data_IF_423062559879
#
_entry.id   IF_423062559879
#
_cell.length_a   1.000
_cell.length_b   1.000
_cell.length_c   1.000
_cell.angle_alpha   90.00
_cell.angle_beta   90.00
_cell.angle_gamma   90.00
#
_symmetry.space_group_name_H-M   'P 1'
#
loop_
_entity.id
_entity.type
_entity.pdbx_description
1 polymer ?
#
# COMPACT_ATOMS: atom_id res chain seq x y z
N UNK A 1 3.81 7.75 10.15
CA UNK A 1 2.33 7.43 9.55
C UNK A 1 1.78 6.57 9.10
N UNK A 2 2.17 6.37 7.51
CA UNK A 2 2.05 5.08 6.82
C UNK A 2 1.89 3.63 7.54
N UNK A 3 3.46 3.54 8.02
CA UNK A 3 3.72 2.46 8.43
C UNK A 3 2.58 1.77 9.58
N UNK A 4 1.80 3.15 10.46
CA UNK A 4 1.62 2.67 11.83
C UNK A 4 -0.12 2.59 10.98
N UNK A 5 -0.56 3.27 9.78
CA UNK A 5 -1.96 3.11 9.55
C UNK A 5 -1.63 2.92 7.84
N UNK A 6 -1.68 1.56 7.74
CA UNK A 6 -1.65 0.68 6.32
C UNK A 6 -2.55 0.75 5.35
N UNK A 7 -3.76 1.02 6.02
CA UNK A 7 -4.69 1.61 5.01
C UNK A 7 -5.19 2.90 4.29
N UNK A 8 -3.87 3.63 4.47
CA UNK A 8 -3.66 5.12 4.34
C UNK A 8 -3.17 5.04 2.43
N UNK A 9 -4.07 6.24 1.99
CA UNK A 9 -4.00 6.34 0.53
C UNK A 9 -2.97 7.74 0.35
N UNK A 10 -3.60 8.90 1.32
CA UNK A 10 -2.85 10.10 1.47
C UNK A 10 -3.16 10.33 2.91
N UNK A 11 -2.22 11.48 3.18
CA UNK A 11 -2.97 11.68 4.50
C UNK A 11 -2.66 13.36 4.58
N UNK A 12 -3.75 14.49 5.33
CA UNK A 12 -4.13 15.74 5.29
C UNK A 12 -3.39 16.00 6.65
N UNK A 13 -2.76 17.11 6.95
CA UNK A 13 -2.14 17.88 7.91
C UNK A 13 -2.23 19.31 8.50
N UNK A 14 -2.05 20.00 9.11
CA UNK A 14 -1.54 20.96 9.13
C UNK A 14 -0.79 21.79 9.66
N UNK A 15 -0.28 22.67 9.37
CA UNK A 15 1.09 23.24 9.94
C UNK A 15 0.72 24.99 10.19
N UNK A 16 0.94 24.67 11.78
CA UNK A 16 0.74 26.41 12.11
C UNK A 16 2.12 27.31 12.51
N UNK A 17 2.45 28.08 12.39
CA UNK A 17 3.76 28.83 12.30
C UNK A 17 3.47 29.96 12.53
N UNK A 18 3.30 30.57 14.11
CA UNK A 18 3.24 31.66 14.08
C UNK A 18 1.19 31.57 13.78
N UNK A 19 1.11 32.71 12.89
CA UNK A 19 -0.25 33.25 12.45
C UNK A 19 -0.54 32.24 11.26
N UNK A 20 0.37 31.75 10.56
CA UNK A 20 0.07 30.85 9.46
C UNK A 20 0.02 29.77 9.40
N UNK A 21 -1.08 29.49 8.54
CA UNK A 21 -1.82 28.03 8.57
C UNK A 21 -1.17 27.74 7.54
N UNK A 22 -0.75 26.43 6.95
CA UNK A 22 -0.39 25.67 5.87
C UNK A 22 -1.25 24.10 6.03
N UNK A 23 -1.89 24.11 4.65
CA UNK A 23 -2.44 22.36 4.47
C UNK A 23 -1.66 21.78 3.97
N UNK A 24 -1.36 20.77 4.77
CA UNK A 24 -0.28 19.78 4.12
C UNK A 24 -0.57 18.51 3.61
N UNK A 25 -0.65 17.64 2.48
CA UNK A 25 -1.28 16.59 2.28
C UNK A 25 0.13 15.77 1.59
N UNK A 26 0.19 14.74 2.11
CA UNK A 26 1.42 13.54 2.33
C UNK A 26 0.86 12.15 1.36
N UNK A 27 1.28 12.33 -0.10
CA UNK A 27 1.15 11.01 -0.61
C UNK A 27 2.03 10.16 -1.04
N UNK A 28 2.22 9.13 -1.29
CA UNK A 28 3.29 8.54 -2.15
C UNK A 28 3.99 8.77 -3.36
N UNK A 29 3.46 9.86 -3.48
CA UNK A 29 4.64 10.70 -4.98
C UNK A 29 5.19 11.84 -4.20
N UNK A 30 5.28 12.53 -2.56
CA UNK A 30 5.33 13.17 -1.60
C UNK A 30 4.83 14.47 -0.95
N UNK A 31 4.60 15.42 -0.53
CA UNK A 31 4.37 16.57 -0.49
C UNK A 31 3.50 17.76 -1.40
N UNK A 32 2.95 17.90 -0.82
CA UNK A 32 1.79 18.82 -1.42
C UNK A 32 1.37 20.22 -0.41
N UNK A 33 1.87 21.38 -1.30
CA UNK A 33 1.46 22.30 0.48
C UNK A 33 0.78 23.19 0.16
N UNK A 34 -0.51 23.79 0.61
CA UNK A 34 -1.36 25.28 0.08
C UNK A 34 -0.40 26.62 0.58
N UNK A 35 -0.52 27.55 0.00
CA UNK A 35 0.03 28.93 0.40
C UNK A 35 -0.27 28.99 2.27
N UNK A 36 0.72 29.68 3.36
CA UNK A 36 0.60 29.97 3.90
C UNK A 36 -0.94 30.89 4.16
N UNK A 37 -1.71 30.57 5.23
CA UNK A 37 -3.16 31.78 5.18
C UNK A 37 -3.06 32.17 6.98
N UNK A 38 -2.81 33.47 7.15
CA UNK A 38 -2.40 34.32 8.53
C UNK A 38 -4.23 34.14 8.87
N UNK A 39 -4.22 33.13 10.02
CA UNK A 39 -5.52 32.61 10.62
C UNK A 39 -6.25 34.22 11.64
N UNK A 40 -5.75 35.22 11.80
CA UNK A 40 -6.10 36.15 12.19
C UNK A 40 -6.93 37.31 11.10
N UNK A 41 -6.28 37.45 10.43
CA UNK A 41 -6.96 37.73 9.10
C UNK A 41 -8.20 37.05 7.87
N UNK A 42 -8.11 35.57 8.24
CA UNK A 42 -8.92 35.07 7.36
C UNK A 42 -9.06 33.41 8.57
N UNK A 43 -9.61 33.98 9.64
CA UNK A 43 -10.36 33.34 10.54
C UNK A 43 -11.47 32.17 10.30
N UNK A 44 -11.95 32.28 9.17
CA UNK A 44 -13.12 31.67 8.29
C UNK A 44 -12.82 30.07 8.01
N UNK A 45 -11.05 30.74 7.16
CA UNK A 45 -9.97 29.39 6.52
C UNK A 45 -9.90 28.79 8.00
N UNK A 46 -9.43 29.41 9.19
CA UNK A 46 -8.98 28.23 10.18
C UNK A 46 -10.21 27.40 10.83
N UNK A 47 -10.97 28.41 11.20
CA UNK A 47 -12.54 27.67 11.54
C UNK A 47 -12.93 26.62 10.11
N UNK A 48 -12.92 26.74 8.75
CA UNK A 48 -13.06 25.54 8.32
C UNK A 48 -12.01 24.60 8.18
N UNK A 49 -10.69 25.03 8.11
CA UNK A 49 -9.65 23.61 8.09
C UNK A 49 -9.97 22.82 9.12
N UNK A 50 -10.05 23.44 10.72
CA UNK A 50 -10.19 22.99 12.04
C UNK A 50 -11.58 21.63 11.91
N UNK A 51 -13.05 22.61 11.93
CA UNK A 51 -13.83 21.70 12.01
C UNK A 51 -14.30 20.75 10.71
N UNK A 52 -13.97 21.14 9.41
CA UNK A 52 -13.60 20.44 8.10
C UNK A 52 -12.79 19.26 8.46
N UNK A 53 -11.62 19.01 9.17
CA UNK A 53 -11.22 17.75 9.90
C UNK A 53 -11.98 16.99 10.53
N UNK A 54 -12.58 17.34 11.32
CA UNK A 54 -13.42 16.67 12.42
C UNK A 54 -14.32 16.19 11.97
N UNK A 55 -15.40 16.79 11.06
CA UNK A 55 -16.38 15.94 10.16
C UNK A 55 -16.11 15.36 8.79
N UNK A 56 -15.03 15.57 8.66
CA UNK A 56 -14.70 15.24 6.74
C UNK A 56 -14.89 13.47 6.96
N UNK A 57 -15.05 13.46 5.46
CA UNK A 57 -15.48 11.47 5.70
C UNK A 57 -13.77 10.89 5.91
N UNK A 58 -13.93 9.88 6.26
CA UNK A 58 -13.00 9.01 6.18
C UNK A 58 -12.20 9.11 5.12
N UNK A 59 -12.72 8.87 4.19
CA UNK A 59 -11.98 9.10 2.73
C UNK A 59 -11.23 9.97 2.22
N UNK A 60 -11.65 11.04 2.33
CA UNK A 60 -11.23 12.34 2.14
C UNK A 60 -9.68 12.92 3.17
N UNK A 61 -10.11 12.20 4.15
CA UNK A 61 -8.93 12.34 5.23
C UNK A 61 -7.87 11.25 4.35
N UNK A 62 -8.00 9.97 3.67
CA UNK A 62 -7.32 9.18 3.00
C UNK A 62 -7.12 7.58 3.35
N UNK A 63 -7.90 7.60 4.01
CA UNK A 63 -8.48 6.29 4.32
C UNK A 63 -8.82 5.50 3.04
N UNK A 64 -8.32 4.32 2.95
CA UNK A 64 -9.02 3.16 2.09
C UNK A 64 -10.14 3.21 2.21
N UNK A 65 -11.09 3.12 1.61
CA UNK A 65 -12.60 2.20 1.14
C UNK A 65 -12.36 0.91 0.84
N UNK A 66 -11.77 0.33 0.17
CA UNK A 66 -10.99 -1.01 -0.58
C UNK A 66 -10.49 -1.65 0.89
N UNK A 67 -10.35 -1.16 1.84
CA UNK A 67 -9.60 -2.39 3.09
C UNK A 67 -10.84 -1.63 4.33
N UNK A 68 -10.95 -2.80 4.64
CA UNK A 68 -11.89 -2.78 5.98
C UNK A 68 -10.58 -2.73 7.32
N UNK A 69 -11.46 -1.73 8.23
CA UNK A 69 -10.23 -1.67 9.58
C UNK A 69 -11.16 -2.00 10.79
N UNK A 70 -10.72 -2.75 11.72
CA UNK A 70 -11.54 -2.88 13.26
C UNK A 70 -10.27 -2.08 14.13
N UNK A 71 -10.87 -0.67 14.84
CA UNK A 71 -10.03 0.14 15.39
C UNK A 71 -9.40 -0.67 16.45
N UNK A 72 -9.47 -1.82 16.87
CA UNK A 72 -8.89 -2.66 17.91
C UNK A 72 -8.30 -3.51 17.49
N UNK A 73 -8.21 -4.28 16.37
CA UNK A 73 -7.80 -5.62 15.53
C UNK A 73 -6.74 -4.55 14.35
N UNK A 74 -6.92 -3.83 13.95
CA UNK A 74 -6.35 -3.19 12.44
C UNK A 74 -6.56 -3.80 11.01
N UNK A 75 -6.35 -4.02 10.14
CA UNK A 75 -6.66 -4.33 8.84
C UNK A 75 -7.46 -5.69 9.24
N UNK A 76 -8.83 -6.09 8.50
CA UNK A 76 -9.63 -6.95 8.62
C UNK A 76 -9.89 -7.86 7.04
N UNK A 77 -9.89 -6.97 6.28
CA UNK A 77 -10.37 -7.43 4.88
C UNK A 77 -10.15 -6.30 3.95
N UNK A 78 -9.35 -7.14 2.39
CA UNK A 78 -9.20 -6.11 1.39
C UNK A 78 -9.67 -6.56 0.06
N UNK A 79 -10.04 -5.35 -0.58
CA UNK A 79 -11.16 -6.24 -2.02
C UNK A 79 -9.69 -5.95 -3.24
N UNK A 80 -9.62 -6.89 -3.97
CA UNK A 80 -9.02 -7.43 -4.90
C UNK A 80 -9.90 -7.49 -6.23
N UNK A 81 -9.98 -6.52 -7.47
CA UNK A 81 -11.18 -7.01 -8.29
C UNK A 81 -12.66 -6.47 -7.61
N UNK A 82 -13.30 -7.45 -7.71
CA UNK A 82 -15.30 -7.71 -7.17
C UNK A 82 -14.75 -8.82 -6.12
N UNK A 83 -13.46 -8.92 -5.30
CA UNK A 83 -13.66 -10.01 -4.31
C UNK A 83 -13.05 -9.68 -3.21
N UNK A 84 -13.92 -9.56 -2.21
CA UNK A 84 -13.14 -9.41 -0.44
C UNK A 84 -12.18 -10.75 -0.03
N UNK A 85 -11.50 -10.38 0.46
CA UNK A 85 -10.33 -11.53 1.57
C UNK A 85 -10.11 -11.03 2.58
N UNK A 86 -10.07 -12.06 3.42
CA UNK A 86 -9.97 -11.92 4.60
C UNK A 86 -8.15 -11.76 5.13
N UNK A 87 -8.07 -10.58 5.75
CA UNK A 87 -6.55 -10.43 5.89
C UNK A 87 -6.10 -11.24 7.54
N UNK A 88 -5.46 -12.38 7.48
CA UNK A 88 -4.85 -12.98 8.42
C UNK A 88 -3.06 -12.37 9.09
N UNK A 89 -2.87 -11.85 8.31
CA UNK A 89 -1.69 -11.13 8.71
C UNK A 89 -0.86 -9.91 8.08
N UNK A 90 0.16 -8.63 8.18
CA UNK A 90 0.47 -8.17 7.45
C UNK A 90 2.02 -8.37 7.40
N UNK A 91 2.31 -8.99 6.57
CA UNK A 91 3.63 -9.71 6.29
C UNK A 91 4.97 -8.53 6.13
N UNK A 92 4.54 -7.42 5.32
CA UNK A 92 5.45 -6.46 4.96
C UNK A 92 4.81 -4.73 5.30
N UNK A 93 5.46 -4.22 5.97
CA UNK A 93 5.07 -2.78 5.24
C UNK A 93 6.44 -1.89 5.40
N UNK A 94 7.19 -1.15 4.44
CA UNK A 94 7.43 -0.49 3.88
C UNK A 94 7.89 1.04 4.68
N UNK A 95 8.59 1.34 5.02
CA UNK A 95 8.56 2.62 5.86
C UNK A 95 8.83 3.61 5.32
N UNK A 96 9.19 3.84 3.80
CA UNK A 96 9.11 4.93 2.83
C UNK A 96 8.13 6.00 3.06
N UNK A 97 8.18 7.21 3.44
CA UNK A 97 6.99 8.48 2.76
C UNK A 97 6.35 8.73 1.16
N UNK A 98 7.63 8.36 0.35
CA UNK A 98 7.11 8.53 -1.13
C UNK A 98 8.32 7.64 -1.24
N UNK A 99 7.89 6.75 -2.50
CA UNK A 99 8.50 5.35 -2.63
C UNK A 99 6.74 4.49 -3.58
N UNK A 100 7.33 3.40 -3.36
CA UNK A 100 6.02 2.47 -3.60
C UNK A 100 5.32 2.47 -2.32
N UNK A 101 6.27 2.62 -1.40
CA UNK A 101 4.89 2.40 0.01
C UNK A 101 4.45 0.87 0.17
N UNK A 102 5.28 -0.33 -0.11
CA UNK A 102 4.67 -1.66 -0.27
C UNK A 102 4.19 -1.91 1.20
N UNK A 103 2.96 -2.51 1.00
CA UNK A 103 2.39 -3.25 2.08
C UNK A 103 2.21 -4.38 1.40
N UNK A 104 2.05 -6.07 2.55
CA UNK A 104 2.08 -7.13 2.03
C UNK A 104 1.08 -7.40 2.70
N UNK A 105 -0.12 -8.20 2.30
CA UNK A 105 -0.85 -8.99 3.34
C UNK A 105 -0.74 -10.40 3.01
N UNK A 106 -1.01 -11.00 4.22
CA UNK A 106 -1.26 -12.86 3.52
C UNK A 106 -2.77 -12.91 4.20
N UNK A 107 -3.91 -13.48 3.29
CA UNK A 107 -4.94 -13.63 2.95
C UNK A 107 -5.45 -14.85 3.09
N UNK A 108 -6.90 -14.79 2.68
CA UNK A 108 -7.39 -16.19 3.33
C UNK A 108 -9.05 -15.96 2.02
N UNK A 109 -9.80 -16.22 1.50
CA UNK A 109 -10.75 -16.61 0.62
C UNK A 109 -11.22 -18.22 0.32
N UNK A 110 -12.22 -18.92 0.56
CA UNK A 110 -12.63 -19.46 0.70
C UNK A 110 -11.70 -20.94 0.75
N UNK A 111 -10.83 -20.90 2.26
CA UNK A 111 -10.25 -22.06 2.81
C UNK A 111 -8.51 -21.97 2.25
N UNK A 112 -8.31 -20.88 1.00
CA UNK A 112 -7.28 -21.18 0.11
C UNK A 112 -6.64 -19.82 0.41
N UNK A 113 -5.18 -19.85 0.79
CA UNK A 113 -4.31 -18.69 1.17
C UNK A 113 -3.88 -17.65 0.01
N UNK A 114 -3.39 -16.94 -0.04
CA UNK A 114 -3.00 -16.05 -1.02
C UNK A 114 -1.92 -15.20 -0.59
N UNK A 115 -1.51 -14.18 -1.04
CA UNK A 115 -0.47 -13.24 -0.50
C UNK A 115 -1.18 -11.73 -1.72
N UNK A 116 -1.90 -10.40 -1.43
CA UNK A 116 -1.93 -9.44 -1.62
C UNK A 116 -0.70 -8.31 -1.76
N UNK A 117 0.32 -7.83 -2.83
CA UNK A 117 0.89 -7.00 -2.87
C UNK A 117 0.24 -5.35 -3.01
N UNK A 118 0.27 -5.28 -1.77
CA UNK A 118 -0.23 -3.52 -2.20
C UNK A 118 0.68 -2.25 -2.26
N UNK A 119 0.77 -1.64 -3.22
CA UNK A 119 1.77 -0.86 -3.75
C UNK A 119 1.43 0.08 -5.20
N UNK A 120 2.23 1.42 -4.60
CA UNK A 120 2.47 2.39 -5.61
C UNK A 120 3.03 2.51 -6.75
N UNK A 121 2.69 2.25 -8.15
CA UNK A 121 3.66 2.06 -8.97
C UNK A 121 3.61 3.34 -9.79
N UNK A 122 4.85 4.23 -10.25
CA UNK A 122 4.96 5.37 -10.89
C UNK A 122 4.75 4.98 -12.08
N UNK A 123 3.87 5.91 -12.69
CA UNK A 123 3.21 5.66 -14.23
C UNK A 123 4.30 5.92 -15.55
N UNK A 124 5.26 6.75 -14.91
CA UNK A 124 6.20 6.81 -16.10
C UNK A 124 7.31 5.83 -16.14
N UNK A 125 7.23 4.54 -15.33
CA UNK A 125 8.23 3.65 -15.56
C UNK A 125 6.88 2.75 -15.77
N UNK A 126 7.51 1.28 -16.67
CA UNK A 126 6.75 0.14 -16.69
C UNK A 126 6.64 -0.82 -15.39
N UNK A 127 5.83 -1.12 -14.83
CA UNK A 127 5.73 -2.13 -13.95
C UNK A 127 5.67 -3.21 -14.46
N UNK A 128 7.20 -3.99 -14.45
CA UNK A 128 7.26 -5.17 -15.37
C UNK A 128 7.13 -6.61 -13.96
N UNK A 129 6.77 -6.60 -12.72
CA UNK A 129 6.44 -7.08 -11.56
C UNK A 129 5.74 -8.34 -12.41
N UNK A 130 4.50 -8.22 -12.67
CA UNK A 130 3.20 -8.57 -13.33
C UNK A 130 3.85 -9.54 -14.19
N UNK A 131 4.14 -8.84 -15.20
CA UNK A 131 4.46 -9.41 -16.49
C UNK A 131 5.56 -10.56 -16.46
N UNK A 132 6.67 -9.81 -15.53
CA UNK A 132 7.65 -11.17 -15.66
C UNK A 132 6.92 -12.74 -14.63
N UNK A 133 6.29 -12.48 -13.42
CA UNK A 133 5.59 -13.60 -12.96
C UNK A 133 4.97 -14.23 -14.40
N UNK A 134 3.95 -13.51 -14.69
CA UNK A 134 3.36 -14.10 -15.54
C UNK A 134 3.80 -15.02 -16.87
N UNK A 135 5.20 -14.37 -17.27
CA UNK A 135 6.13 -14.98 -18.61
C UNK A 135 6.81 -16.58 -18.03
N UNK A 136 6.85 -16.51 -16.51
CA UNK A 136 7.27 -17.41 -15.63
C UNK A 136 6.07 -18.76 -15.04
N UNK A 137 4.94 -18.47 -15.41
CA UNK A 137 3.57 -19.21 -14.98
C UNK A 137 4.10 -20.69 -15.71
N UNK A 138 3.65 -21.78 -15.01
CA UNK A 138 3.58 -22.68 -15.04
C UNK A 138 4.93 -23.85 -14.59
N UNK A 139 6.26 -22.52 -14.36
CA UNK A 139 7.52 -22.79 -13.95
C UNK A 139 7.08 -23.51 -12.17
N UNK A 140 7.55 -24.21 -11.74
CA UNK A 140 7.35 -24.95 -10.16
C UNK A 140 8.42 -24.05 -9.31
N UNK A 141 7.77 -23.51 -8.25
CA UNK A 141 8.18 -23.14 -7.14
C UNK A 141 8.26 -21.68 -7.69
N UNK A 142 7.65 -21.00 -8.70
CA UNK A 142 7.55 -19.02 -8.83
C UNK A 142 5.61 -19.02 -8.41
N UNK A 143 5.81 -17.95 -7.51
CA UNK A 143 4.38 -17.22 -7.53
C UNK A 143 3.75 -16.85 -8.69
N UNK A 144 2.28 -17.88 -8.98
CA UNK A 144 1.58 -17.79 -9.69
C UNK A 144 0.47 -16.48 -9.58
N UNK A 145 0.23 -15.63 -10.32
CA UNK A 145 -0.53 -14.14 -10.43
C UNK A 145 -2.05 -14.71 -10.42
N UNK A 146 -2.39 -14.30 -9.49
CA UNK A 146 -4.14 -14.54 -9.73
C UNK A 146 -4.73 -13.72 -10.54
N UNK A 147 -4.24 -11.98 -10.02
CA UNK A 147 -4.64 -11.41 -10.67
C UNK A 147 -3.62 -9.75 -10.33
N UNK A 148 -4.34 -9.17 -11.18
CA UNK A 148 -3.43 -7.74 -11.10
C UNK A 148 -4.06 -6.44 -11.59
N UNK A 149 -4.59 -5.86 -10.42
CA UNK A 149 -5.65 -5.08 -9.70
C UNK A 149 -5.31 -3.66 -9.95
N UNK A 150 -5.84 -2.55 -10.93
CA UNK A 150 -5.64 -1.16 -10.38
C UNK A 150 -6.69 -1.06 -9.42
N UNK A 151 -6.15 -0.33 -8.30
CA UNK A 151 -7.15 -0.21 -6.88
C UNK A 151 -8.26 1.66 -7.80
N UNK A 152 -9.43 0.88 -7.57
CA UNK A 152 -10.02 2.26 -7.65
C UNK A 152 -10.87 3.11 -6.54
N UNK A 153 -11.17 4.43 -6.71
CA UNK A 153 -11.23 4.91 -6.08
C UNK A 153 -12.43 6.02 -6.52
N UNK A 154 -13.66 5.96 -6.10
CA UNK A 154 -15.34 6.60 -6.70
C UNK A 154 -14.96 6.26 -8.27
N UNK A 155 -14.55 5.00 -8.76
CA UNK A 155 -14.89 3.78 -9.81
C UNK A 155 -13.72 4.07 -11.12
N UNK A 156 -12.56 5.03 -11.01
CA UNK A 156 -11.36 5.67 -11.47
C UNK A 156 -10.10 5.03 -10.71
N UNK A 157 -9.35 4.36 -11.42
CA UNK A 157 -7.92 4.42 -10.99
C UNK A 157 -7.52 5.25 -10.01
N UNK A 158 -7.29 4.65 -8.90
CA UNK A 158 -6.32 5.87 -7.79
C UNK A 158 -5.01 6.06 -8.32
N UNK A 159 -4.76 7.28 -7.96
CA UNK A 159 -3.80 7.99 -8.17
C UNK A 159 -3.38 9.07 -7.56
N UNK A 160 -2.20 9.44 -7.70
CA UNK A 160 -1.93 10.84 -6.71
C UNK A 160 -1.89 12.22 -7.84
N UNK A 161 -2.33 11.73 -8.82
CA UNK A 161 -2.10 12.74 -9.66
C UNK A 161 -3.36 13.93 -9.47
N UNK A 162 -4.53 13.63 -8.74
CA UNK A 162 -5.76 15.00 -7.94
C UNK A 162 -4.86 16.30 -7.79
N UNK A 163 -3.71 15.74 -6.91
CA UNK A 163 -3.44 17.05 -5.83
C UNK A 163 -2.19 17.47 -6.84
N UNK A 164 -1.72 17.11 -7.31
CA UNK A 164 -0.42 17.20 -8.26
C UNK A 164 -0.73 18.27 -9.37
N UNK A 165 -1.97 18.04 -9.83
CA UNK A 165 -2.37 19.20 -10.73
C UNK A 165 -3.20 20.12 -10.02
N UNK A 166 -3.66 20.14 -8.98
CA UNK A 166 -4.10 21.46 -7.75
C UNK A 166 -2.72 22.74 -8.61
N UNK A 167 -3.03 23.78 -8.18
CA UNK A 167 -2.40 25.11 -8.35
C UNK A 167 -0.92 25.15 -6.53
N UNK A 168 -1.11 24.32 -5.97
CA UNK A 168 -0.38 24.13 -4.97
C UNK A 168 0.70 22.94 -5.33
N UNK A 169 -0.19 22.26 -6.11
CA UNK A 169 0.88 21.18 -6.94
C UNK A 169 1.79 20.98 -7.57
N UNK A 170 1.49 22.36 -8.83
CA UNK A 170 2.01 22.88 -10.10
C UNK A 170 3.50 22.83 -9.72
N UNK A 171 3.87 23.88 -8.50
CA UNK A 171 5.30 24.22 -8.09
C UNK A 171 6.15 23.03 -7.85
N UNK A 172 5.70 21.94 -7.62
CA UNK A 172 6.91 20.40 -7.63
C UNK A 172 6.98 19.62 -8.48
N UNK A 173 7.84 19.29 -8.96
CA UNK A 173 8.34 18.17 -10.13
C UNK A 173 8.24 16.97 -9.32
N UNK A 174 6.92 15.55 -9.11
CA UNK A 174 6.89 14.52 -8.65
C UNK A 174 6.44 13.54 -9.84
N UNK A 175 6.83 12.50 -9.86
CA UNK A 175 5.86 11.39 -10.32
C UNK A 175 4.54 10.99 -10.10
N UNK A 176 3.85 10.58 -11.05
CA UNK A 176 2.25 10.58 -10.54
C UNK A 176 2.47 8.90 -10.22
N UNK A 177 1.71 8.31 -9.11
CA UNK A 177 1.79 7.13 -8.87
C UNK A 177 0.49 6.17 -9.14
N UNK A 178 0.20 5.27 -9.60
CA UNK A 178 -1.07 4.31 -9.41
C UNK A 178 -1.28 3.22 -8.32
N UNK A 179 -1.83 3.53 -7.75
CA UNK A 179 -2.17 2.56 -6.56
C UNK A 179 -2.69 1.05 -7.13
N UNK A 180 -1.87 -0.19 -6.90
CA UNK A 180 -2.32 -1.46 -7.39
C UNK A 180 -1.87 -2.63 -5.96
N UNK A 181 -2.69 -3.59 -6.66
CA UNK A 181 -2.67 -4.71 -5.70
C UNK A 181 -2.50 -6.24 -6.89
N UNK A 182 -1.49 -6.96 -6.45
CA UNK A 182 -0.88 -7.57 -7.14
C UNK A 182 -1.40 -9.24 -5.89
N UNK A 183 -1.98 -9.86 -6.39
CA UNK A 183 -2.57 -11.15 -6.01
C UNK A 183 -2.02 -12.00 -6.37
N UNK A 184 -1.24 -12.97 -5.35
CA UNK A 184 -0.09 -13.99 -5.89
C UNK A 184 -0.60 -15.05 -5.22
N UNK A 185 -0.38 -16.58 -5.48
CA UNK A 185 -0.07 -17.97 -4.40
C UNK A 185 0.85 -18.86 -4.88
N UNK A 186 1.67 -19.61 -4.57
CA UNK A 186 0.90 -20.01 -2.62
C UNK A 186 1.56 -18.37 -1.93
N UNK A 187 1.04 -18.93 -0.33
CA UNK A 187 1.65 -17.70 0.27
C UNK A 187 2.87 -18.65 0.74
N UNK A 188 4.19 -17.90 1.04
CA UNK A 188 5.16 -18.68 1.72
C UNK A 188 5.98 -17.87 3.13
N UNK A 189 5.92 -18.64 3.83
CA UNK A 189 7.10 -17.79 5.65
C UNK A 189 7.44 -16.82 4.83
N UNK A 190 8.13 -16.15 5.60
CA UNK A 190 9.65 -15.25 5.68
C UNK A 190 10.65 -15.76 5.91
N UNK A 191 11.83 -15.48 5.49
CA UNK A 191 13.34 -15.91 5.78
C UNK A 191 13.57 -15.92 6.72
N UNK A 192 13.41 -14.50 7.59
CA UNK A 192 13.28 -14.27 9.05
C UNK A 192 12.52 -15.41 10.30
N UNK A 193 11.98 -16.06 9.17
CA UNK A 193 11.21 -17.30 10.51
C UNK A 193 11.50 -18.62 10.06
N UNK A 194 12.63 -19.17 9.97
CA UNK A 194 13.54 -20.11 9.84
C UNK A 194 13.78 -19.90 11.23
N UNK A 195 13.84 -20.85 12.19
CA UNK A 195 14.19 -21.45 13.35
C UNK A 195 15.71 -21.46 13.40
N UNK A 196 16.76 -21.62 12.38
CA UNK A 196 18.27 -21.35 12.43
C UNK A 196 18.74 -21.49 11.31
N UNK A 197 19.97 -20.60 11.18
CA UNK A 197 20.76 -20.70 10.04
C UNK A 197 20.89 -22.26 9.17
N UNK A 198 20.90 -23.03 9.92
CA UNK A 198 21.56 -24.63 9.39
C UNK A 198 19.47 -24.82 8.37
N UNK A 199 18.34 -24.29 9.11
CA UNK A 199 16.98 -24.48 8.38
C UNK A 199 17.06 -24.13 7.13
N UNK A 200 17.62 -23.03 7.36
CA UNK A 200 17.83 -21.95 6.18
C UNK A 200 18.60 -22.29 4.77
N UNK A 201 19.70 -22.62 5.34
CA UNK A 201 20.58 -22.83 4.28
C UNK A 201 20.54 -24.37 3.58
N UNK A 202 19.92 -25.52 4.66
CA UNK A 202 19.47 -26.93 3.95
C UNK A 202 18.15 -26.36 2.74
N UNK A 203 17.41 -25.07 3.01
CA UNK A 203 16.04 -25.12 2.34
C UNK A 203 16.83 -24.01 0.83
N UNK A 204 17.71 -23.32 1.22
CA UNK A 204 18.82 -22.62 -0.35
C UNK A 204 19.36 -23.91 -0.93
N UNK A 205 19.83 -25.36 0.12
CA UNK A 205 20.51 -26.16 -0.47
C UNK A 205 19.82 -27.30 -1.45
N UNK A 206 18.68 -27.31 -0.86
CA UNK A 206 17.37 -28.14 -1.39
C UNK A 206 16.67 -27.31 -3.05
N UNK A 207 17.03 -25.99 -2.73
CA UNK A 207 16.63 -25.73 -3.92
C UNK A 207 17.60 -25.79 -5.34
N UNK A 208 18.91 -25.60 -4.69
CA UNK A 208 20.08 -25.91 -5.67
C UNK A 208 20.18 -27.43 -6.04
N UNK A 209 20.18 -28.27 -5.24
CA UNK A 209 20.28 -29.64 -5.05
C UNK A 209 19.12 -30.25 -5.97
N UNK A 210 17.64 -29.62 -6.11
CA UNK A 210 16.27 -30.18 -6.86
C UNK A 210 15.86 -31.08 -5.68
N UNK A 211 15.92 -30.86 -4.33
CA UNK A 211 14.95 -31.94 -3.31
C UNK A 211 14.20 -30.98 -3.07
N UNK A 212 12.88 -30.48 -4.33
CA UNK A 212 11.99 -30.10 -3.98
C UNK A 212 10.87 -30.06 -2.68
N UNK A 213 10.21 -31.78 -3.07
CA UNK A 213 9.60 -31.72 -2.09
C UNK A 213 10.00 -31.42 -0.37
N UNK A 214 11.40 -31.61 0.03
CA UNK A 214 11.40 -31.04 1.11
C UNK A 214 11.74 -29.59 1.34
N UNK A 215 12.26 -28.76 0.37
CA UNK A 215 12.03 -27.65 0.17
C UNK A 215 10.54 -26.64 0.41
N UNK A 216 9.36 -27.41 -0.45
CA UNK A 216 8.43 -27.22 -0.27
C UNK A 216 7.65 -26.97 1.07
N UNK A 217 7.64 -28.42 1.85
CA UNK A 217 7.74 -28.34 3.07
C UNK A 217 8.09 -27.55 4.42
N UNK A 218 9.47 -26.79 3.94
CA UNK A 218 10.22 -25.66 4.60
C UNK A 218 9.37 -24.95 4.46
N UNK A 219 8.96 -24.12 3.36
CA UNK A 219 8.67 -22.73 3.05
C UNK A 219 7.46 -22.56 3.15
N UNK A 220 6.49 -23.98 2.97
CA UNK A 220 5.09 -23.73 3.07
C UNK A 220 4.16 -24.21 4.36
N UNK A 221 4.72 -25.15 4.90
CA UNK A 221 3.92 -25.47 6.49
C UNK A 221 4.92 -24.22 7.42
#
# INVERSE_FOLDING_TARGET
MYRSQVNRRHVVNFALTGNDLTVLMFDRSGLVASNPVDIHEKASVFLHAAIGSLYAEPTVIGLDPTINTDESKGPKSILVGENWYEILDVIYVEGALRGRGTVVYQVQKDGQLYVVKDSWVDTSREDREPQILKSLEGLDHIPEVVEDYAVLYNGVPDTTRLFRESEAGKGFKSEIREHRRLLLKPCARKLSDFRDLVELLTAIRDVVDGEFADFFVRMFN
#
